data_IF_662188577125
#
_entry.id   IF_662188577125
#
_cell.length_a   1.000
_cell.length_b   1.000
_cell.length_c   1.000
_cell.angle_alpha   90.00
_cell.angle_beta   90.00
_cell.angle_gamma   90.00
#
_symmetry.space_group_name_H-M   'P 1'
#
loop_
_entity.id
_entity.type
_entity.pdbx_description
1 polymer ?
#
# COMPACT_ATOMS: atom_id res chain seq x y z
N UNK A 1 2.79 13.64 -42.16
CA UNK A 1 3.20 14.39 -40.67
C UNK A 1 2.48 13.88 -39.45
N UNK A 2 1.62 12.66 -39.56
CA UNK A 2 0.98 11.93 -38.32
C UNK A 2 1.08 10.38 -38.36
N UNK A 3 2.34 9.94 -39.29
CA UNK A 3 2.66 8.63 -39.30
C UNK A 3 4.22 8.34 -38.80
N UNK A 4 4.64 8.95 -37.91
CA UNK A 4 6.02 8.82 -37.70
C UNK A 4 6.40 8.79 -36.29
N UNK A 5 5.44 8.51 -35.62
CA UNK A 5 4.97 7.92 -34.22
C UNK A 5 3.81 6.76 -33.97
N UNK A 6 4.63 5.76 -33.79
CA UNK A 6 3.62 4.62 -33.68
C UNK A 6 3.59 4.53 -32.13
N UNK A 7 3.99 5.01 -31.01
CA UNK A 7 4.08 5.24 -29.75
C UNK A 7 3.10 6.50 -29.45
N UNK A 8 2.55 7.20 -29.78
CA UNK A 8 1.33 7.74 -29.59
C UNK A 8 0.03 7.65 -30.10
N UNK A 9 0.14 6.72 -31.05
CA UNK A 9 -1.45 6.78 -31.83
C UNK A 9 -1.70 5.59 -30.43
N UNK A 10 -0.70 4.28 -30.04
CA UNK A 10 -1.03 3.54 -29.03
C UNK A 10 -1.68 4.18 -28.15
N UNK A 11 -0.94 5.06 -27.46
CA UNK A 11 -1.21 5.69 -26.19
C UNK A 11 -2.76 6.81 -25.98
N UNK A 12 -3.00 7.26 -26.99
CA UNK A 12 -4.31 8.05 -27.30
C UNK A 12 -5.43 6.42 -27.93
N UNK A 13 -5.24 5.57 -28.27
CA UNK A 13 -5.74 4.30 -28.15
C UNK A 13 -6.15 3.42 -27.34
N UNK A 14 -5.30 3.69 -25.94
CA UNK A 14 -4.99 2.65 -25.26
C UNK A 14 -5.93 3.45 -23.88
N UNK A 15 -6.51 4.54 -23.96
CA UNK A 15 -7.29 5.79 -23.59
C UNK A 15 -8.36 5.50 -23.40
N UNK A 16 -9.65 3.80 -23.70
CA UNK A 16 -10.60 3.57 -23.63
C UNK A 16 -11.36 3.61 -22.61
N UNK A 17 -11.30 4.77 -21.65
CA UNK A 17 -12.19 4.68 -20.61
C UNK A 17 -13.14 3.87 -20.93
N UNK A 18 -13.57 2.67 -20.26
CA UNK A 18 -15.06 1.58 -20.41
C UNK A 18 -15.05 1.86 -19.43
N UNK A 19 -16.86 2.07 -18.91
CA UNK A 19 -17.45 1.86 -17.77
C UNK A 19 -16.67 0.88 -16.86
N UNK A 20 -16.22 -0.34 -17.15
CA UNK A 20 -15.41 -1.52 -16.39
C UNK A 20 -14.66 -1.06 -15.80
N UNK A 21 -13.87 -0.11 -16.27
CA UNK A 21 -12.46 0.48 -14.94
C UNK A 21 -12.99 1.13 -14.24
N UNK A 22 -13.89 1.70 -14.10
CA UNK A 22 -14.75 2.87 -13.04
C UNK A 22 -15.38 2.02 -12.29
N UNK A 23 -16.11 0.90 -12.56
CA UNK A 23 -16.43 -0.81 -11.79
C UNK A 23 -15.15 -1.09 -11.42
N UNK A 24 -14.51 -1.54 -12.16
CA UNK A 24 -13.18 -2.06 -10.88
C UNK A 24 -12.19 -1.57 -9.94
N UNK A 25 -12.52 -0.30 -10.59
CA UNK A 25 -11.27 0.78 -9.28
C UNK A 25 -12.85 1.00 -8.22
N UNK A 26 -14.28 0.64 -8.34
CA UNK A 26 -15.30 1.13 -7.29
C UNK A 26 -15.20 -0.45 -6.42
N UNK A 27 -15.55 -1.75 -7.33
CA UNK A 27 -15.60 -2.77 -6.22
C UNK A 27 -14.15 -2.62 -5.69
N UNK A 28 -12.70 -2.92 -6.27
CA UNK A 28 -11.86 -3.00 -5.18
C UNK A 28 -11.35 -2.02 -4.56
N UNK A 29 -12.31 -0.71 -4.14
CA UNK A 29 -12.47 0.46 -3.47
C UNK A 29 -12.45 -0.36 -2.32
N UNK A 30 -14.47 -0.99 -2.54
CA UNK A 30 -15.25 -1.35 -1.22
C UNK A 30 -14.19 -2.57 -1.07
N UNK A 31 -13.63 -3.65 -1.52
CA UNK A 31 -13.20 -4.78 -1.13
C UNK A 31 -11.61 -4.53 -0.04
N UNK A 32 -10.75 -3.12 -0.57
CA UNK A 32 -9.63 -2.55 0.27
C UNK A 32 -10.16 -2.03 1.55
N UNK A 33 -11.54 -1.12 1.23
CA UNK A 33 -12.38 -0.96 2.49
C UNK A 33 -12.37 -1.52 3.72
N UNK A 34 -13.01 -2.88 3.11
CA UNK A 34 -13.40 -3.46 4.00
C UNK A 34 -12.38 -4.38 4.64
N UNK A 35 -11.19 -4.80 3.60
CA UNK A 35 -10.23 -5.47 4.50
C UNK A 35 -9.37 -4.53 5.57
N UNK A 36 -9.09 -2.88 5.14
CA UNK A 36 -8.90 -1.98 5.42
C UNK A 36 -9.85 -1.90 7.14
N UNK A 37 -11.16 -1.92 7.27
CA UNK A 37 -11.83 -2.13 8.15
C UNK A 37 -11.21 -3.25 9.29
N UNK A 38 -11.19 -4.45 8.60
CA UNK A 38 -10.82 -5.56 9.65
C UNK A 38 -9.60 -5.37 10.31
N UNK A 39 -8.43 -4.66 9.16
CA UNK A 39 -7.11 -4.56 9.86
C UNK A 39 -7.17 -3.52 11.19
N UNK A 40 -7.72 -2.28 10.81
CA UNK A 40 -8.22 -1.26 11.73
C UNK A 40 -8.15 -1.53 13.02
N UNK A 41 -9.66 -2.55 13.13
CA UNK A 41 -10.42 -2.84 14.36
C UNK A 41 -9.43 -3.83 15.25
N UNK A 42 -8.50 -4.61 13.96
CA UNK A 42 -7.46 -5.59 15.38
C UNK A 42 -6.24 -4.94 15.80
N UNK A 43 -5.83 -3.91 14.86
CA UNK A 43 -4.61 -3.32 15.22
C UNK A 43 -4.33 -1.71 15.62
N UNK A 44 -5.73 -1.68 15.40
CA UNK A 44 -5.86 0.20 15.96
C UNK A 44 -6.75 0.15 17.40
N UNK A 45 -5.88 0.31 18.79
CA UNK A 45 -6.80 0.81 20.09
C UNK A 45 -7.21 2.10 19.73
N UNK A 46 -7.53 3.21 19.11
CA UNK A 46 -8.22 4.03 18.76
C UNK A 46 -9.74 4.09 17.72
N UNK A 47 -10.62 3.54 18.37
CA UNK A 47 -12.11 3.27 17.33
C UNK A 47 -12.10 4.13 16.68
N UNK A 48 -11.94 5.90 16.88
CA UNK A 48 -11.99 7.16 16.15
C UNK A 48 -11.19 7.05 14.69
N UNK A 49 -10.39 6.53 14.63
CA UNK A 49 -9.64 6.86 13.60
C UNK A 49 -10.07 5.28 12.37
N UNK A 50 -10.42 4.28 13.03
CA UNK A 50 -10.52 3.02 12.04
C UNK A 50 -11.38 3.25 10.97
N UNK A 51 -12.57 4.20 10.90
CA UNK A 51 -13.09 4.78 9.15
C UNK A 51 -12.47 5.24 8.39
N UNK A 52 -11.28 6.08 8.64
CA UNK A 52 -10.29 7.01 8.15
C UNK A 52 -9.18 6.00 7.48
N UNK A 53 -8.57 4.88 8.56
CA UNK A 53 -7.95 4.23 7.71
C UNK A 53 -8.35 3.08 6.87
N UNK A 54 -9.92 2.56 6.86
CA UNK A 54 -10.55 1.84 5.82
C UNK A 54 -10.25 2.90 4.59
N UNK A 55 -10.86 4.11 4.72
CA UNK A 55 -10.84 5.07 4.11
C UNK A 55 -9.57 5.23 2.89
N UNK A 56 -8.61 5.65 3.85
CA UNK A 56 -7.31 5.41 2.91
C UNK A 56 -6.79 4.33 2.70
N UNK A 57 -7.34 3.15 3.27
CA UNK A 57 -6.89 1.57 2.52
C UNK A 57 -7.59 1.36 0.92
N UNK A 58 -8.63 2.03 0.87
CA UNK A 58 -9.52 2.32 -0.38
C UNK A 58 -8.94 3.19 -1.26
N UNK A 59 -8.87 4.50 -0.85
CA UNK A 59 -8.23 5.20 -1.72
C UNK A 59 -6.70 4.87 -2.33
N UNK A 60 -5.59 4.15 -1.28
CA UNK A 60 -4.84 3.76 -1.28
C UNK A 60 -4.80 2.45 -3.02
N UNK A 61 -5.48 1.61 -2.33
CA UNK A 61 -5.34 1.13 -3.29
C UNK A 61 -5.79 1.35 -5.26
N UNK A 62 -7.07 2.57 -5.33
CA UNK A 62 -6.90 3.04 -6.11
C UNK A 62 -5.83 3.56 -7.22
N UNK A 63 -5.28 4.59 -5.90
CA UNK A 63 -4.09 5.03 -6.24
C UNK A 63 -3.21 4.35 -7.25
N UNK A 64 -2.95 3.23 -6.29
CA UNK A 64 -1.83 2.29 -7.11
C UNK A 64 -2.49 1.78 -8.49
N UNK A 65 -3.67 1.19 -8.39
CA UNK A 65 -4.36 0.64 -9.73
C UNK A 65 -4.25 1.90 -10.95
N UNK A 66 -4.65 3.38 -10.52
CA UNK A 66 -4.21 3.96 -11.10
C UNK A 66 -3.16 4.56 -11.88
N UNK A 67 -2.22 4.45 -11.19
CA UNK A 67 -1.09 4.46 -11.46
C UNK A 67 -0.53 3.28 -12.09
N UNK A 68 -0.85 2.11 -12.34
CA UNK A 68 -0.48 1.13 -12.82
C UNK A 68 -1.55 0.76 -14.36
N UNK A 69 -2.02 1.83 -14.72
CA UNK A 69 -2.56 2.09 -16.03
C UNK A 69 -1.76 2.63 -16.84
N UNK A 70 -0.22 3.01 -16.17
CA UNK A 70 0.50 4.40 -17.14
C UNK A 70 1.40 3.54 -17.21
N UNK A 71 1.53 2.97 -18.97
CA UNK A 71 2.94 2.08 -19.46
C UNK A 71 4.55 2.36 -18.77
N UNK A 72 4.37 3.82 -18.10
CA UNK A 72 5.96 4.26 -17.74
C UNK A 72 5.67 3.55 -15.96
N UNK A 73 4.72 3.41 -15.42
CA UNK A 73 4.80 3.15 -13.95
C UNK A 73 5.00 2.03 -13.55
N UNK A 74 6.17 0.90 -13.44
CA UNK A 74 6.11 0.29 -12.48
C UNK A 74 5.40 -0.40 -11.29
N UNK A 75 5.22 -1.57 -11.05
CA UNK A 75 4.21 -1.61 -9.79
C UNK A 75 5.13 -1.43 -8.62
N UNK A 76 6.27 -1.48 -8.24
CA UNK A 76 6.86 -1.11 -7.46
C UNK A 76 7.10 0.39 -7.59
N UNK A 77 6.76 0.97 -8.21
CA UNK A 77 6.76 2.58 -8.31
C UNK A 77 5.40 3.48 -8.21
N UNK A 78 4.56 2.65 -8.44
CA UNK A 78 3.03 2.77 -8.33
C UNK A 78 2.48 2.40 -6.91
N UNK A 79 3.77 1.05 -6.55
CA UNK A 79 3.08 1.31 -4.72
C UNK A 79 3.83 2.27 -3.90
N UNK A 80 5.10 2.60 -4.19
CA UNK A 80 5.81 3.32 -3.68
C UNK A 80 4.89 5.11 -3.86
N UNK A 81 4.67 5.36 -4.47
CA UNK A 81 4.01 6.75 -5.19
C UNK A 81 2.58 6.48 -4.37
N UNK A 82 1.73 6.00 -4.16
CA UNK A 82 0.27 5.25 -3.53
C UNK A 82 0.83 5.57 -1.78
N UNK A 83 1.70 5.07 -1.61
CA UNK A 83 1.83 4.65 0.09
C UNK A 83 2.97 6.22 0.28
N UNK A 84 3.22 7.13 -0.66
CA UNK A 84 3.64 8.59 -0.19
C UNK A 84 2.05 9.48 -0.02
N UNK A 85 1.37 9.32 -1.23
CA UNK A 85 0.39 9.55 -1.03
C UNK A 85 -0.18 9.63 0.44
N UNK A 86 -0.62 8.16 0.77
CA UNK A 86 -1.21 7.64 1.45
C UNK A 86 -0.88 8.57 3.20
N UNK A 87 0.66 8.40 3.00
CA UNK A 87 1.23 8.81 4.27
C UNK A 87 0.49 10.49 4.40
N UNK A 88 0.89 11.38 3.64
CA UNK A 88 0.48 12.54 3.28
C UNK A 88 -0.44 13.01 3.77
N UNK A 89 -1.80 11.87 3.17
CA UNK A 89 -3.05 12.36 3.48
C UNK A 89 -3.24 11.82 5.05
N UNK A 90 -2.27 11.12 5.64
CA UNK A 90 -2.60 10.66 7.07
C UNK A 90 -2.19 11.83 7.88
N UNK A 91 -0.87 12.45 7.71
CA UNK A 91 -0.50 13.55 8.52
C UNK A 91 -1.76 14.60 8.71
N UNK A 92 -2.38 14.99 8.12
CA UNK A 92 -3.72 15.92 7.39
C UNK A 92 -4.66 15.50 8.90
N UNK A 93 -5.37 14.02 8.44
CA UNK A 93 -6.33 13.60 9.46
C UNK A 93 -5.79 13.35 10.63
N UNK A 94 -4.74 12.43 10.67
CA UNK A 94 -3.77 12.63 12.22
C UNK A 94 -4.44 13.59 13.11
N UNK A 95 -3.69 15.05 11.98
CA UNK A 95 -3.60 16.51 13.46
C UNK A 95 -5.27 16.45 13.70
N UNK A 96 -6.12 16.47 12.73
CA UNK A 96 -7.52 16.66 13.02
C UNK A 96 -8.02 15.81 14.17
N UNK A 97 -7.55 14.03 14.01
CA UNK A 97 -8.22 12.88 14.97
C UNK A 97 -7.45 13.54 16.58
N UNK A 98 -6.35 14.02 16.68
CA UNK A 98 -5.26 14.16 17.35
C UNK A 98 -4.64 12.40 17.85
N UNK A 99 -4.51 11.96 16.75
CA UNK A 99 -3.85 10.41 16.96
C UNK A 99 -2.66 10.28 16.52
N UNK A 100 -1.53 9.49 16.91
CA UNK A 100 -0.52 9.14 16.06
C UNK A 100 -0.42 8.70 14.67
N UNK A 101 -0.13 9.19 13.64
CA UNK A 101 -0.08 8.58 12.67
C UNK A 101 0.05 7.39 12.00
N UNK A 102 0.91 6.74 12.58
CA UNK A 102 1.24 5.46 12.81
C UNK A 102 -0.16 4.35 13.01
N UNK A 103 -0.88 4.53 13.84
CA UNK A 103 -2.10 4.11 13.60
C UNK A 103 -3.41 4.49 12.81
N UNK A 104 -2.80 5.28 11.90
CA UNK A 104 -3.65 5.48 10.71
C UNK A 104 -3.22 4.68 9.48
N UNK A 105 -1.87 4.51 9.34
CA UNK A 105 -1.62 4.47 8.49
C UNK A 105 -0.85 2.94 7.97
N UNK A 106 -0.93 2.28 9.46
CA UNK A 106 -0.86 0.84 9.00
C UNK A 106 -1.42 0.10 8.54
N UNK A 107 -2.50 0.16 9.56
CA UNK A 107 -4.06 -0.53 8.88
C UNK A 107 -4.07 -0.26 7.00
N UNK A 108 -3.76 0.88 7.06
CA UNK A 108 -4.29 1.64 5.52
C UNK A 108 -3.54 0.82 4.43
N UNK A 109 -2.47 0.12 4.65
CA UNK A 109 -1.31 -0.64 3.82
C UNK A 109 -1.60 -1.83 3.60
N UNK A 110 -2.26 -2.17 4.61
CA UNK A 110 -2.21 -3.59 4.69
C UNK A 110 -2.65 -4.38 3.46
N UNK A 111 -4.04 -3.87 2.88
CA UNK A 111 -4.67 -4.57 1.73
C UNK A 111 -3.81 -4.49 0.29
N UNK A 112 -2.70 -3.35 0.50
CA UNK A 112 -1.85 -3.05 -0.59
C UNK A 112 -0.36 -3.72 -0.62
N UNK A 113 -0.31 -4.83 0.69
CA UNK A 113 0.69 -5.40 0.35
C UNK A 113 0.73 -6.43 -0.73
N UNK A 114 1.74 -7.50 -1.17
CA UNK A 114 1.74 -7.79 -2.35
C UNK A 114 1.52 -9.75 -1.77
N UNK A 115 0.99 -9.98 -0.51
CA UNK A 115 0.67 -11.22 -0.17
C UNK A 115 0.74 -12.06 -0.37
N UNK A 116 -0.38 -11.98 -1.71
CA UNK A 116 -0.69 -12.88 -2.92
C UNK A 116 0.44 -13.96 -3.84
N UNK A 117 1.92 -13.08 -3.83
CA UNK A 117 3.11 -13.27 -4.58
C UNK A 117 3.83 -13.55 -3.45
N UNK A 118 3.75 -13.30 -1.97
CA UNK A 118 4.84 -13.98 -1.09
C UNK A 118 4.14 -15.66 -0.81
N UNK A 119 2.63 -15.99 -0.82
CA UNK A 119 2.11 -17.20 -0.89
C UNK A 119 2.33 -18.02 -1.91
N UNK A 120 2.04 -17.29 -3.60
CA UNK A 120 2.54 -18.29 -4.71
C UNK A 120 4.54 -18.24 -4.54
N UNK A 121 4.98 -17.60 -4.21
CA UNK A 121 6.54 -17.76 -4.05
C UNK A 121 6.79 -19.44 -2.89
N UNK A 122 5.95 -19.37 -2.11
CA UNK A 122 6.29 -20.30 -1.14
C UNK A 122 5.76 -21.54 -1.66
N UNK A 123 4.52 -21.39 -2.75
CA UNK A 123 3.91 -22.13 -3.30
C UNK A 123 4.26 -23.37 -4.31
N UNK A 124 5.22 -22.26 -4.89
CA UNK A 124 6.37 -22.40 -6.21
C UNK A 124 7.65 -23.64 -5.26
N UNK A 125 7.97 -22.88 -4.56
CA UNK A 125 9.01 -23.55 -3.68
C UNK A 125 8.65 -25.31 -2.88
N UNK A 126 7.41 -25.18 -2.53
CA UNK A 126 6.91 -26.62 -2.25
C UNK A 126 6.65 -27.58 -3.36
N UNK A 127 6.09 -26.94 -4.50
CA UNK A 127 6.00 -27.79 -5.52
C UNK A 127 7.39 -28.37 -6.23
N UNK A 128 8.63 -27.14 -6.25
CA UNK A 128 9.73 -27.45 -6.73
C UNK A 128 10.13 -28.97 -5.50
N UNK A 129 10.07 -28.84 -4.39
CA UNK A 129 10.51 -29.99 -3.83
C UNK A 129 9.94 -31.39 -4.18
N UNK A 130 8.45 -31.60 -4.60
CA UNK A 130 7.85 -32.54 -5.20
C UNK A 130 8.33 -33.10 -6.83
N UNK A 131 8.77 -32.38 -7.25
CA UNK A 131 8.92 -32.38 -8.65
C UNK A 131 10.32 -33.19 -9.01
N UNK A 132 10.18 -34.42 -9.97
CA UNK A 132 11.21 -34.97 -10.40
C UNK A 132 12.10 -34.96 -11.48
N UNK A 133 11.21 -34.18 -12.50
CA UNK A 133 11.85 -33.90 -12.92
C UNK A 133 12.82 -32.37 -13.67
N UNK A 134 13.75 -32.71 -13.96
CA UNK A 134 14.81 -31.44 -14.09
C UNK A 134 14.35 -30.27 -14.41
N UNK A 135 13.80 -30.15 -15.65
CA UNK A 135 13.04 -29.48 -16.38
C UNK A 135 12.09 -28.06 -15.53
N UNK A 136 11.25 -28.97 -15.61
CA UNK A 136 9.69 -28.50 -14.66
C UNK A 136 10.59 -27.88 -12.76
N UNK A 137 11.34 -28.70 -12.70
CA UNK A 137 11.97 -28.49 -11.44
C UNK A 137 12.53 -26.54 -11.51
N UNK A 138 13.78 -26.26 -12.43
CA UNK A 138 13.98 -25.22 -12.65
C UNK A 138 13.11 -24.27 -12.51
N UNK A 139 11.71 -24.66 -13.70
CA UNK A 139 10.79 -23.35 -13.48
C UNK A 139 9.82 -22.75 -12.48
N UNK A 140 9.62 -24.05 -11.65
CA UNK A 140 9.41 -23.30 -10.52
C UNK A 140 10.20 -23.00 -9.73
N UNK A 141 11.81 -23.08 -9.52
CA UNK A 141 12.62 -22.47 -8.90
C UNK A 141 12.65 -20.99 -9.59
N UNK A 142 12.41 -20.29 -10.93
CA UNK A 142 12.52 -19.18 -11.19
C UNK A 142 11.19 -18.65 -11.09
N UNK A 143 10.18 -19.48 -10.95
CA UNK A 143 8.96 -18.90 -10.52
C UNK A 143 8.58 -18.32 -8.79
N UNK A 144 9.63 -19.03 -7.79
CA UNK A 144 9.69 -18.61 -6.85
C UNK A 144 10.51 -17.73 -6.61
N UNK A 145 11.78 -16.87 -7.02
CA UNK A 145 12.21 -15.87 -7.43
C UNK A 145 11.85 -14.53 -8.11
N UNK A 146 10.87 -15.12 -8.88
CA UNK A 146 10.49 -13.85 -9.35
C UNK A 146 9.25 -13.29 -8.29
N UNK A 147 8.29 -14.43 -8.06
CA UNK A 147 7.56 -13.59 -6.87
C UNK A 147 7.58 -13.28 -6.06
N UNK A 148 9.18 -13.98 -5.39
CA UNK A 148 9.84 -13.40 -4.34
C UNK A 148 10.24 -11.65 -4.52
N UNK A 149 10.87 -11.86 -5.70
CA UNK A 149 11.31 -10.32 -5.95
C UNK A 149 10.58 -9.31 -6.18
N UNK A 150 9.43 -9.73 -6.69
CA UNK A 150 7.99 -8.59 -6.91
C UNK A 150 7.68 -8.13 -5.41
N UNK A 151 7.42 -9.72 -4.37
CA UNK A 151 6.70 -9.24 -3.12
C UNK A 151 7.44 -8.40 -2.24
N UNK A 152 9.19 -8.60 -2.55
CA UNK A 152 9.87 -7.86 -1.17
C UNK A 152 10.29 -6.17 -2.11
N UNK A 153 10.31 -6.15 -2.98
CA UNK A 153 10.96 -4.81 -3.58
C UNK A 153 9.37 -4.05 -3.95
N UNK A 154 8.33 -4.56 -3.76
CA UNK A 154 7.17 -3.80 -3.40
C UNK A 154 6.87 -3.29 -1.65
N UNK A 155 7.02 -4.40 -1.27
CA UNK A 155 7.25 -4.37 -0.10
C UNK A 155 7.99 -3.19 0.47
N UNK A 156 9.21 -2.99 0.11
CA UNK A 156 10.11 -1.91 0.34
C UNK A 156 9.65 -0.84 0.10
N UNK A 157 9.15 -1.01 -1.02
CA UNK A 157 8.86 0.21 -1.23
C UNK A 157 7.43 1.44 -1.06
N UNK A 158 6.80 0.18 -0.35
CA UNK A 158 5.23 0.72 0.45
C UNK A 158 6.00 1.23 1.56
N UNK A 159 6.97 0.69 2.71
CA UNK A 159 7.71 0.68 3.47
C UNK A 159 8.48 2.09 3.46
N UNK A 160 9.07 2.42 2.07
CA UNK A 160 10.09 2.98 2.03
C UNK A 160 9.26 4.73 1.81
N UNK A 161 8.15 4.56 1.17
CA UNK A 161 7.49 5.51 0.52
C UNK A 161 6.61 6.36 2.20
N UNK A 162 6.42 5.58 3.03
CA UNK A 162 5.94 6.39 4.65
C UNK A 162 6.82 6.20 5.44
N UNK A 163 7.70 5.73 5.31
CA UNK A 163 8.95 6.07 6.17
C UNK A 163 9.97 8.01 5.71
N UNK A 164 9.43 7.78 4.73
CA UNK A 164 9.90 9.20 3.60
C UNK A 164 8.94 10.11 4.57
N UNK A 165 7.78 10.61 4.41
CA UNK A 165 6.59 10.63 4.95
C UNK A 165 6.95 10.96 6.64
N UNK A 166 7.38 9.90 7.13
CA UNK A 166 7.21 10.26 8.95
C UNK A 166 8.68 10.96 8.55
N UNK A 167 9.59 10.48 8.17
CA UNK A 167 11.07 11.61 8.65
C UNK A 167 10.92 12.71 8.31
N UNK A 168 9.76 12.77 7.22
CA UNK A 168 9.73 14.85 6.63
C UNK A 168 9.01 15.64 8.15
N UNK A 169 7.89 14.75 9.06
CA UNK A 169 7.25 15.39 9.92
C UNK A 169 7.27 15.25 11.48
N UNK A 170 8.86 14.98 11.31
CA UNK A 170 9.15 13.93 12.94
C UNK A 170 9.18 14.25 14.43
N UNK A 171 8.78 15.95 14.14
CA UNK A 171 7.88 16.99 15.42
C UNK A 171 6.73 16.58 15.77
N UNK A 172 5.91 15.37 15.21
CA UNK A 172 4.63 15.03 15.41
C UNK A 172 4.52 13.84 16.37
N UNK A 173 5.47 13.28 16.57
CA UNK A 173 5.83 11.94 17.53
C UNK A 173 5.99 11.85 18.46
N UNK A 174 6.33 12.84 19.34
CA UNK A 174 6.68 13.01 20.96
C UNK A 174 6.43 13.93 21.68
N UNK A 175 5.34 15.01 20.83
CA UNK A 175 4.84 16.02 21.78
C UNK A 175 3.59 15.24 22.92
N UNK A 176 3.00 13.99 23.26
CA UNK A 176 2.25 13.74 24.52
C UNK A 176 2.66 13.39 25.17
N UNK A 177 4.13 13.23 25.93
CA UNK A 177 4.80 13.13 27.29
C UNK A 177 4.96 14.14 27.73
N UNK A 178 4.66 15.35 27.39
CA UNK A 178 4.94 16.57 28.17
C UNK A 178 3.75 17.28 28.95
N UNK A 179 2.78 16.04 29.73
CA UNK A 179 1.55 16.09 30.77
C UNK A 179 1.55 16.28 32.24
N UNK A 180 2.56 15.23 32.28
CA UNK A 180 2.41 14.57 34.16
C UNK A 180 3.71 15.23 34.89
N UNK A 181 4.10 16.29 34.53
CA UNK A 181 4.84 17.16 36.47
C UNK A 181 4.06 18.72 36.44
N UNK A 182 3.15 18.47 37.24
CA UNK A 182 2.44 20.06 37.41
C UNK A 182 1.01 19.29 38.60
N UNK A 183 1.14 18.33 38.94
CA UNK A 183 -0.16 18.00 39.75
C UNK A 183 0.50 17.01 41.14
N UNK A 184 2.18 17.38 41.81
CA UNK A 184 2.45 17.17 42.91
C UNK A 184 2.88 18.05 43.71
N UNK A 185 2.57 19.87 43.15
CA UNK A 185 3.17 20.85 43.70
C UNK A 185 1.73 21.79 43.95
N UNK A 186 0.54 20.91 45.07
CA UNK A 186 -0.29 21.32 45.92
C UNK A 186 -0.50 20.98 47.08
N UNK A 187 1.14 21.08 47.64
CA UNK A 187 0.94 21.36 49.38
C UNK A 187 -0.15 21.97 50.29
N UNK A 188 -1.16 20.59 50.76
CA UNK A 188 -1.13 21.53 51.94
C UNK A 188 -1.20 20.22 52.63
#
# INVERSE_FOLDING_TARGET
MLELYPHIQEVLYATSWHDSLIMEMLVDFVFAFIAGLGFAYGLNPLKRTIFWSALFAGLGYNIRFGLMQLPIVSFVGASFCASLCIGLLAIVVAKRVKAPIEVIVFPSLLPMFPGSYGYKSILSLLTFVQQRDDKARLDYLLLFFDNFTIMFSVSLALVAGVLIVFSIFYEQSFMMTRGLKKLSMRDH
#
